data_IF_839438901320
#
_entry.id   IF_839438901320
#
_cell.length_a   1.000
_cell.length_b   1.000
_cell.length_c   1.000
_cell.angle_alpha   90.00
_cell.angle_beta   90.00
_cell.angle_gamma   90.00
#
_symmetry.space_group_name_H-M   'P 1'
#
loop_
_entity.id
_entity.type
_entity.pdbx_description
1 polymer ?
#
# COMPACT_ATOMS: atom_id res chain seq x y z
N UNK A 1 -12.44 -14.50 9.75
CA UNK A 1 -11.73 -15.88 9.17
C UNK A 1 -12.00 -15.73 7.96
N UNK A 2 -10.65 -16.08 6.80
CA UNK A 2 -11.00 -16.14 5.75
C UNK A 2 -11.03 -17.82 5.38
N UNK A 3 -12.42 -18.87 5.17
CA UNK A 3 -12.27 -19.91 5.18
C UNK A 3 -11.19 -20.57 3.93
N UNK A 4 -10.35 -21.20 4.21
CA UNK A 4 -9.71 -22.10 2.82
C UNK A 4 -10.33 -22.77 2.06
N UNK A 5 -10.59 -23.13 1.05
CA UNK A 5 -11.20 -24.23 0.35
C UNK A 5 -10.66 -25.78 0.78
N UNK A 6 -11.51 -26.45 0.96
CA UNK A 6 -11.12 -28.35 1.82
C UNK A 6 -9.97 -28.60 0.54
N UNK A 7 -10.42 -28.07 -0.45
CA UNK A 7 -9.22 -28.62 -1.94
C UNK A 7 -8.36 -28.28 -1.88
N UNK A 8 -7.84 -27.00 -1.54
CA UNK A 8 -6.90 -26.10 -1.46
C UNK A 8 -5.89 -26.35 0.07
N UNK A 9 -6.62 -26.99 1.15
CA UNK A 9 -6.23 -27.46 2.14
C UNK A 9 -5.36 -28.93 1.80
N UNK A 10 -6.29 -29.62 1.31
CA UNK A 10 -6.26 -30.98 1.01
C UNK A 10 -4.84 -31.39 0.01
N UNK A 11 -4.87 -30.01 -1.16
CA UNK A 11 -3.70 -29.63 -2.01
C UNK A 11 -1.81 -29.55 -1.23
N UNK A 12 -2.36 -28.60 0.41
CA UNK A 12 -1.14 -27.94 0.85
C UNK A 12 -0.78 -29.37 1.63
N UNK A 13 -1.69 -30.05 2.53
CA UNK A 13 -1.64 -31.55 3.05
C UNK A 13 -0.97 -32.57 2.73
N UNK A 14 -1.31 -32.93 1.32
CA UNK A 14 -0.39 -33.84 0.33
C UNK A 14 0.48 -33.55 0.19
N UNK A 15 1.70 -31.96 0.19
CA UNK A 15 2.68 -31.41 -0.43
C UNK A 15 2.81 -31.43 -1.77
N UNK A 16 1.57 -31.02 -2.52
CA UNK A 16 1.66 -30.60 -3.42
C UNK A 16 2.48 -29.31 -4.11
N UNK A 17 3.26 -29.79 -4.91
CA UNK A 17 4.26 -28.31 -5.56
C UNK A 17 3.40 -26.96 -6.04
N UNK A 18 3.72 -25.74 -5.29
CA UNK A 18 2.91 -24.54 -5.52
C UNK A 18 3.68 -23.80 -5.90
N UNK A 19 3.38 -22.66 -6.63
CA UNK A 19 4.59 -21.46 -6.96
C UNK A 19 3.40 -19.78 -7.11
N UNK A 20 4.37 -19.14 -6.32
CA UNK A 20 3.74 -17.59 -6.48
C UNK A 20 3.55 -17.12 -7.35
N UNK A 21 2.26 -16.52 -7.62
CA UNK A 21 1.92 -15.79 -9.09
C UNK A 21 1.37 -14.84 -8.36
N UNK A 22 1.93 -13.27 -9.29
CA UNK A 22 1.35 -12.30 -9.01
C UNK A 22 1.15 -11.37 -10.06
N UNK A 23 -0.43 -10.95 -10.15
CA UNK A 23 -0.79 -9.84 -10.93
C UNK A 23 -0.77 -8.51 -10.45
N UNK A 24 -0.19 -7.35 -11.13
CA UNK A 24 0.22 -6.23 -10.82
C UNK A 24 -0.58 -5.23 -11.25
N UNK A 25 -1.26 -4.49 -11.02
CA UNK A 25 -2.64 -4.03 -11.38
C UNK A 25 -2.24 -2.47 -11.27
N UNK A 26 -2.12 -1.56 -12.13
CA UNK A 26 -2.00 0.31 -12.16
C UNK A 26 -2.89 0.57 -12.90
N UNK A 27 -3.73 0.92 -12.28
CA UNK A 27 -4.47 1.78 -13.40
C UNK A 27 -5.71 0.76 -14.30
N UNK A 28 -5.64 0.74 -15.56
CA UNK A 28 -6.25 -0.18 -16.24
C UNK A 28 -5.19 -0.87 -16.97
N UNK A 29 -3.74 -0.87 -16.86
CA UNK A 29 -2.98 -2.14 -16.73
C UNK A 29 -2.82 -3.40 -15.96
N UNK A 30 -2.49 -4.35 -16.33
CA UNK A 30 -2.21 -5.90 -15.96
C UNK A 30 -1.11 -6.34 -16.38
N UNK A 31 -0.13 -6.60 -15.39
CA UNK A 31 1.23 -7.28 -15.73
C UNK A 31 1.43 -8.62 -14.93
N UNK A 32 1.60 -9.65 -15.07
CA UNK A 32 1.38 -10.99 -14.39
C UNK A 32 2.94 -11.38 -14.31
N UNK A 33 3.41 -11.75 -13.11
CA UNK A 33 4.78 -12.39 -13.40
C UNK A 33 4.84 -13.56 -12.34
N UNK A 34 5.66 -14.62 -12.40
CA UNK A 34 5.37 -15.93 -11.29
C UNK A 34 6.88 -15.95 -11.16
N UNK A 35 6.96 -16.84 -9.54
CA UNK A 35 8.43 -17.32 -9.07
C UNK A 35 8.90 -18.50 -9.86
N UNK A 36 7.99 -19.24 -10.33
CA UNK A 36 8.64 -20.14 -11.05
C UNK A 36 9.78 -19.87 -12.62
N UNK A 37 10.50 -20.53 -12.89
CA UNK A 37 11.37 -20.38 -14.05
C UNK A 37 11.34 -20.52 -15.39
N UNK A 38 10.04 -20.53 -15.69
CA UNK A 38 9.11 -20.65 -16.95
C UNK A 38 8.10 -19.74 -16.98
N UNK A 39 7.16 -19.70 -18.51
CA UNK A 39 6.17 -18.78 -18.29
C UNK A 39 4.87 -19.74 -17.93
N UNK A 40 4.28 -18.86 -17.42
CA UNK A 40 3.02 -20.15 -16.77
C UNK A 40 1.84 -19.18 -17.84
N UNK A 41 0.69 -20.25 -18.37
CA UNK A 41 -0.33 -19.92 -18.46
C UNK A 41 -1.36 -20.19 -17.95
N UNK A 42 -2.24 -18.78 -17.00
CA UNK A 42 -3.09 -19.20 -16.12
C UNK A 42 -4.67 -18.62 -17.07
N UNK A 43 -5.75 -19.24 -16.76
CA UNK A 43 -6.73 -18.22 -17.59
C UNK A 43 -6.33 -17.61 -18.96
N UNK A 44 -5.70 -17.91 -19.35
CA UNK A 44 -5.56 -17.16 -20.75
C UNK A 44 -4.47 -16.04 -20.42
N UNK A 45 -3.86 -15.56 -19.44
CA UNK A 45 -3.25 -14.68 -19.01
C UNK A 45 -1.66 -15.18 -19.02
N UNK A 46 -0.67 -14.76 -19.56
CA UNK A 46 0.75 -14.99 -19.86
C UNK A 46 2.00 -14.83 -18.37
N UNK A 47 2.43 -15.44 -17.38
CA UNK A 47 2.68 -15.14 -16.23
C UNK A 47 4.35 -15.55 -16.85
N UNK A 48 4.71 -14.01 -16.81
CA UNK A 48 6.73 -13.99 -16.93
C UNK A 48 6.88 -14.44 -15.60
N UNK A 49 8.66 -15.27 -15.96
CA UNK A 49 9.06 -15.82 -14.74
C UNK A 49 10.11 -14.43 -14.28
N UNK A 50 10.15 -14.47 -13.32
CA UNK A 50 10.93 -13.42 -12.44
C UNK A 50 11.66 -13.83 -11.81
N UNK A 51 13.11 -14.16 -11.44
CA UNK A 51 14.01 -14.38 -10.77
C UNK A 51 13.73 -13.98 -9.21
N UNK A 52 13.86 -14.83 -8.46
CA UNK A 52 13.61 -14.67 -6.40
C UNK A 52 12.43 -13.45 -6.38
N UNK A 53 11.43 -13.26 -6.65
CA UNK A 53 9.69 -13.36 -6.27
C UNK A 53 9.32 -14.08 -5.46
N UNK A 54 10.07 -14.31 -4.78
CA UNK A 54 9.26 -15.14 -3.31
C UNK A 54 9.36 -14.44 -2.30
N UNK A 55 7.82 -14.23 -1.77
CA UNK A 55 7.85 -13.89 -0.32
C UNK A 55 8.13 -14.21 0.34
N UNK A 56 9.22 -13.37 1.18
CA UNK A 56 10.36 -13.85 2.28
C UNK A 56 9.41 -13.84 3.40
N UNK A 57 8.29 -13.23 3.91
CA UNK A 57 7.60 -13.61 5.19
C UNK A 57 6.28 -13.48 4.91
N UNK A 58 5.58 -14.71 4.80
CA UNK A 58 3.57 -14.71 4.86
C UNK A 58 3.28 -14.85 5.43
N UNK A 59 3.11 -14.18 6.84
CA UNK A 59 2.49 -14.84 8.09
C UNK A 59 0.79 -14.38 7.92
N UNK A 60 0.12 -15.58 8.42
CA UNK A 60 -1.27 -15.35 8.57
C UNK A 60 -1.87 -15.14 9.90
N UNK A 61 -1.89 -14.04 10.42
CA UNK A 61 -2.30 -13.63 12.05
C UNK A 61 -3.61 -13.28 11.93
N UNK A 62 -4.55 -13.44 12.86
CA UNK A 62 -5.86 -12.68 12.42
C UNK A 62 -5.37 -10.73 12.77
N UNK A 63 -4.90 -10.64 13.27
CA UNK A 63 -4.68 -9.29 12.86
C UNK A 63 -3.99 -8.95 11.75
N UNK A 64 -5.01 -7.85 11.47
CA UNK A 64 -4.86 -8.03 10.03
C UNK A 64 -4.23 -6.46 9.29
N UNK A 65 -2.39 -6.90 9.92
CA UNK A 65 -1.10 -6.05 9.82
C UNK A 65 -0.32 -6.72 9.21
N UNK A 66 -0.28 -7.93 7.90
CA UNK A 66 0.74 -9.11 7.45
C UNK A 66 1.23 -7.90 6.71
N UNK A 67 2.65 -7.33 7.07
CA UNK A 67 2.88 -6.84 5.99
C UNK A 67 3.84 -7.93 5.19
N UNK A 68 3.96 -7.90 4.09
CA UNK A 68 4.32 -8.61 3.18
C UNK A 68 5.93 -8.37 2.42
N UNK A 69 6.48 -9.19 2.44
CA UNK A 69 8.21 -8.26 1.89
C UNK A 69 8.29 -9.13 0.57
N UNK A 70 8.69 -8.71 -0.50
CA UNK A 70 8.91 -9.71 -1.55
C UNK A 70 10.11 -9.12 -2.33
N UNK A 71 11.26 -9.98 -1.90
CA UNK A 71 12.47 -9.72 -2.42
C UNK A 71 12.64 -10.00 -3.70
N UNK A 72 13.98 -9.56 -4.74
CA UNK A 72 14.23 -9.85 -6.08
C UNK A 72 15.39 -9.29 -6.71
N UNK A 73 15.75 -9.71 -7.54
CA UNK A 73 16.78 -9.71 -8.60
C UNK A 73 16.56 -8.88 -9.80
N UNK A 74 17.54 -7.53 -10.17
CA UNK A 74 16.97 -7.07 -11.08
C UNK A 74 18.11 -7.87 -12.40
N UNK A 75 17.03 -8.39 -13.27
CA UNK A 75 17.47 -8.64 -14.98
C UNK A 75 17.74 -7.78 -15.52
N UNK A 76 19.01 -7.79 -16.53
CA UNK A 76 19.57 -7.14 -16.58
C UNK A 76 18.41 -6.40 -18.22
N UNK A 77 17.44 -6.94 -18.44
CA UNK A 77 16.18 -7.16 -19.73
C UNK A 77 14.81 -6.35 -18.92
N UNK A 78 14.98 -5.15 -18.50
CA UNK A 78 14.49 -4.11 -18.90
C UNK A 78 12.77 -4.10 -18.74
N UNK A 79 12.65 -4.68 -17.40
CA UNK A 79 11.49 -3.63 -16.71
C UNK A 79 12.08 -2.86 -15.20
N UNK A 80 11.43 -1.47 -15.35
CA UNK A 80 11.92 -0.51 -14.57
C UNK A 80 11.15 -0.75 -13.35
N UNK A 81 11.23 -2.18 -12.69
CA UNK A 81 10.44 -2.38 -11.60
C UNK A 81 10.19 -1.94 -10.68
N UNK A 82 10.80 -0.36 -10.23
CA UNK A 82 11.33 0.29 -8.80
C UNK A 82 9.97 1.10 -9.14
N UNK A 83 9.96 2.43 -10.04
CA UNK A 83 8.94 3.04 -10.17
C UNK A 83 7.67 3.17 -10.73
N UNK A 84 7.42 1.70 -10.99
CA UNK A 84 6.32 1.66 -11.43
C UNK A 84 5.28 0.76 -10.91
N UNK A 85 5.79 0.54 -10.03
CA UNK A 85 5.32 -0.54 -8.53
C UNK A 85 4.51 0.32 -7.52
N UNK A 86 4.90 1.24 -7.20
CA UNK A 86 4.98 2.12 -6.27
C UNK A 86 2.97 2.75 -6.48
N UNK A 87 2.65 2.45 -5.33
CA UNK A 87 1.52 2.56 -5.36
C UNK A 87 0.15 1.23 -6.09
N UNK A 88 1.14 0.17 -6.87
CA UNK A 88 -0.04 -0.71 -7.18
C UNK A 88 -1.17 -1.61 -6.20
N UNK A 89 -1.71 -1.95 -6.96
CA UNK A 89 -2.48 -3.21 -6.21
C UNK A 89 -1.63 -4.71 -6.65
N UNK A 90 -1.45 -5.28 -5.83
CA UNK A 90 -0.87 -6.71 -6.09
C UNK A 90 -1.40 -7.59 -5.50
N UNK A 91 -2.59 -8.99 -6.26
CA UNK A 91 -2.60 -9.42 -6.07
C UNK A 91 -2.02 -11.10 -6.25
N UNK A 92 -1.73 -11.51 -4.79
CA UNK A 92 -0.77 -12.83 -4.77
C UNK A 92 -2.01 -14.27 -4.81
N UNK A 93 -1.15 -15.08 -5.60
CA UNK A 93 -1.85 -15.91 -5.94
C UNK A 93 -1.38 -17.39 -6.36
N UNK A 94 -1.94 -18.49 -5.33
CA UNK A 94 -0.86 -19.77 -5.24
C UNK A 94 -1.50 -20.27 -6.83
N UNK A 95 -0.35 -20.58 -7.43
CA UNK A 95 -0.36 -21.52 -8.20
C UNK A 95 -0.08 -23.14 -7.95
N UNK A 96 -0.91 -24.13 -8.38
CA UNK A 96 -0.84 -25.72 -8.00
C UNK A 96 -0.10 -26.20 -9.14
N UNK A 97 0.85 -26.38 -9.32
CA UNK A 97 1.63 -27.29 -10.60
C UNK A 97 1.00 -28.55 -11.18
N UNK A 98 0.50 -29.44 -10.43
CA UNK A 98 0.37 -30.47 -10.53
C UNK A 98 -1.07 -30.59 -10.58
N UNK A 99 -2.11 -29.77 -10.18
CA UNK A 99 -3.69 -29.47 -10.56
C UNK A 99 -4.17 -28.23 -11.02
N UNK A 100 -2.89 -27.71 -11.73
CA UNK A 100 -3.57 -26.34 -12.74
C UNK A 100 -4.28 -25.28 -11.69
N UNK A 101 -4.70 -25.44 -10.68
CA UNK A 101 -5.85 -24.78 -9.96
C UNK A 101 -5.00 -23.50 -9.26
N UNK A 102 -5.61 -22.76 -9.27
CA UNK A 102 -5.50 -21.30 -8.41
C UNK A 102 -5.90 -21.01 -6.79
N UNK A 103 -5.46 -20.17 -6.33
CA UNK A 103 -6.04 -19.68 -4.62
C UNK A 103 -5.74 -18.75 -4.83
N UNK A 104 -6.39 -17.69 -4.69
CA UNK A 104 -6.38 -15.85 -4.25
C UNK A 104 -6.06 -15.86 -2.98
N UNK A 105 -4.57 -15.60 -2.34
CA UNK A 105 -4.39 -15.53 -1.38
C UNK A 105 -4.40 -14.23 -0.25
N UNK A 106 -4.28 -13.41 -1.20
CA UNK A 106 -4.85 -11.81 -0.39
C UNK A 106 -4.22 -10.85 -1.95
N UNK A 107 -5.08 -9.81 -1.39
CA UNK A 107 -4.68 -8.29 -2.20
C UNK A 107 -4.42 -7.15 -1.40
N UNK A 108 -3.19 -6.86 -1.95
CA UNK A 108 -2.16 -6.31 -1.10
C UNK A 108 -1.86 -4.91 -1.98
N UNK A 109 -1.42 -3.43 -1.29
CA UNK A 109 -1.12 -2.71 -1.89
C UNK A 109 0.21 -2.54 -1.25
N UNK A 110 1.30 -1.87 -2.96
CA UNK A 110 2.79 -1.68 -2.92
C UNK A 110 2.56 0.09 -2.30
N UNK A 111 3.33 -0.28 -0.81
CA UNK A 111 3.85 1.09 -0.19
C UNK A 111 4.75 1.35 -0.44
N UNK A 112 6.00 0.62 -0.96
CA UNK A 112 7.53 1.00 -0.54
C UNK A 112 8.59 -0.07 -1.38
N UNK A 113 9.25 0.55 -2.32
CA UNK A 113 10.04 -0.25 -3.16
C UNK A 113 11.22 0.03 -2.67
N UNK A 114 12.05 -0.56 -2.47
CA UNK A 114 13.97 -0.32 -1.82
C UNK A 114 14.58 -0.95 -2.88
N UNK A 115 15.25 0.09 -3.30
CA UNK A 115 16.43 -0.22 -4.78
C UNK A 115 17.70 -0.87 -3.93
N UNK A 116 18.24 -1.75 -4.31
CA UNK A 116 19.54 -2.10 -3.62
C UNK A 116 20.59 -2.41 -4.95
N UNK A 117 21.25 -2.06 -5.59
CA UNK A 117 22.09 -2.06 -6.34
C UNK A 117 21.46 -3.21 -7.20
N UNK A 118 21.78 -4.77 -7.23
CA UNK A 118 21.44 -5.68 -8.20
C UNK A 118 19.99 -6.09 -7.65
N UNK A 119 19.24 -5.71 -6.07
CA UNK A 119 18.33 -6.19 -5.72
C UNK A 119 17.36 -5.15 -5.59
N UNK A 120 16.15 -5.82 -5.39
CA UNK A 120 14.73 -5.04 -4.61
C UNK A 120 14.25 -5.62 -3.70
N UNK A 121 13.48 -4.92 -3.03
CA UNK A 121 12.97 -5.34 -2.31
C UNK A 121 10.92 -4.22 -2.07
N UNK A 122 10.38 -5.17 -1.89
CA UNK A 122 8.84 -4.58 -2.11
C UNK A 122 8.27 -4.51 -1.01
N UNK A 123 7.52 -3.30 -0.24
CA UNK A 123 6.94 -3.50 1.08
C UNK A 123 5.66 -3.36 0.55
N UNK A 124 4.46 -4.57 0.96
CA UNK A 124 3.46 -4.73 0.48
C UNK A 124 2.59 -4.77 1.71
N UNK A 125 1.44 -3.87 1.54
CA UNK A 125 0.78 -3.61 2.44
C UNK A 125 -1.27 -4.12 2.48
N UNK A 126 -1.77 -5.22 3.34
CA UNK A 126 -2.67 -5.33 2.85
C UNK A 126 -3.84 -4.03 2.43
N UNK A 127 -4.84 -4.48 1.60
CA UNK A 127 -5.29 -3.02 1.29
C UNK A 127 -6.30 -2.62 2.19
N UNK A 128 -6.92 -3.94 3.17
CA UNK A 128 -7.39 -3.26 4.50
C UNK A 128 -6.84 -2.81 5.43
N UNK A 129 -5.70 -2.44 5.37
CA UNK A 129 -5.17 -1.40 6.06
C UNK A 129 -5.60 0.59 5.72
N UNK A 130 -5.88 0.43 4.14
CA UNK A 130 -6.46 1.55 4.11
C UNK A 130 -7.99 1.91 4.16
N UNK A 131 -8.68 0.71 4.84
CA UNK A 131 -9.87 1.35 5.42
C UNK A 131 -10.02 1.55 6.56
N UNK A 132 -8.45 1.19 7.60
CA UNK A 132 -8.37 1.83 8.63
C UNK A 132 -7.50 3.20 8.53
N UNK A 133 -7.55 3.73 7.63
CA UNK A 133 -7.05 5.44 7.87
C UNK A 133 -8.98 6.22 8.65
N UNK A 134 -8.17 6.90 9.51
CA UNK A 134 -9.06 7.48 9.81
C UNK A 134 -9.64 8.61 8.68
N UNK A 135 -11.20 8.35 8.53
CA UNK A 135 -11.61 9.37 7.54
C UNK A 135 -12.35 10.25 8.30
N UNK A 136 -12.64 10.37 9.88
CA UNK A 136 -13.15 11.67 10.23
C UNK A 136 -12.11 12.14 10.73
N UNK A 137 -12.24 13.53 10.64
CA UNK A 137 -11.23 14.59 11.43
C UNK A 137 -11.50 14.40 12.94
N UNK A 138 -10.59 14.60 13.38
CA UNK A 138 -10.61 14.56 15.29
C UNK A 138 -11.06 16.05 15.51
N UNK A 139 -11.54 16.03 16.28
CA UNK A 139 -12.11 17.23 17.34
C UNK A 139 -10.85 17.74 18.14
N UNK A 140 -10.19 18.76 17.91
CA UNK A 140 -9.39 19.22 18.52
C UNK A 140 -9.10 20.59 19.18
N UNK A 141 -8.32 21.20 19.75
CA UNK A 141 -8.24 22.65 19.65
C UNK A 141 -6.90 23.28 18.56
N UNK A 142 -6.66 22.16 18.25
CA UNK A 142 -5.48 22.87 16.69
C UNK A 142 -6.48 22.67 15.41
N UNK A 143 -6.40 23.74 14.45
CA UNK A 143 -6.86 23.73 13.19
C UNK A 143 -6.33 22.52 12.32
N UNK A 144 -7.18 22.13 11.88
CA UNK A 144 -7.33 20.83 10.68
C UNK A 144 -6.62 21.36 9.14
N UNK A 145 -6.63 22.57 8.99
CA UNK A 145 -6.38 23.13 7.73
C UNK A 145 -4.71 22.99 7.91
N UNK A 146 -5.09 22.90 6.27
CA UNK A 146 -2.96 23.47 5.89
C UNK A 146 -3.12 24.53 5.83
N UNK A 147 -2.55 25.24 6.51
CA UNK A 147 -1.53 26.79 5.92
C UNK A 147 -2.05 27.12 4.34
N UNK A 148 -2.59 27.85 3.93
CA UNK A 148 -2.77 28.63 2.53
C UNK A 148 -3.62 27.16 1.45
N UNK A 149 -4.78 25.83 2.14
CA UNK A 149 -5.17 25.43 1.66
C UNK A 149 -6.52 25.99 1.59
N UNK A 150 -7.36 25.70 0.58
CA UNK A 150 -8.74 26.35 0.25
C UNK A 150 -9.71 25.76 0.76
N UNK A 151 -9.42 25.63 2.82
CA UNK A 151 -10.15 25.51 4.00
C UNK A 151 -9.36 26.47 4.70
N UNK A 152 -8.36 26.82 4.81
CA UNK A 152 -7.50 27.93 5.21
C UNK A 152 -8.13 29.39 5.03
N UNK A 153 -7.66 29.38 3.40
CA UNK A 153 -8.08 30.59 3.31
C UNK A 153 -7.47 31.96 3.05
N UNK A 154 -5.79 31.66 3.52
CA UNK A 154 -4.82 32.32 3.75
C UNK A 154 -4.25 32.51 2.37
N UNK A 155 -4.50 33.19 2.10
CA UNK A 155 -3.29 33.52 0.48
C UNK A 155 -1.92 33.51 0.83
N UNK A 156 -0.83 32.56 1.04
CA UNK A 156 0.51 32.34 0.81
C UNK A 156 1.50 33.23 0.33
N UNK A 157 0.67 34.14 -0.67
CA UNK A 157 1.70 35.13 -1.44
C UNK A 157 1.94 36.73 -0.51
N UNK A 158 1.17 36.69 0.06
CA UNK A 158 0.85 37.97 0.74
C UNK A 158 1.87 37.70 2.48
N UNK A 159 2.55 36.90 2.64
CA UNK A 159 3.63 36.83 3.94
C UNK A 159 5.03 35.94 3.17
N UNK A 160 5.96 36.50 4.05
CA UNK A 160 7.27 36.49 3.63
C UNK A 160 7.43 34.81 3.33
N UNK A 161 8.50 34.58 2.47
CA UNK A 161 9.00 32.98 2.46
C UNK A 161 9.20 32.58 4.00
N UNK A 162 8.61 30.78 3.82
CA UNK A 162 9.14 30.50 4.85
C UNK A 162 8.03 30.73 5.98
N UNK A 163 6.98 31.73 6.19
CA UNK A 163 6.26 31.96 7.09
C UNK A 163 5.57 30.79 7.14
N UNK A 164 5.55 29.99 8.71
CA UNK A 164 4.80 28.88 9.13
C UNK A 164 3.73 29.35 10.03
N UNK A 165 2.68 28.45 10.14
CA UNK A 165 1.28 28.42 10.94
C UNK A 165 1.49 27.41 11.84
N UNK A 166 1.21 27.83 13.31
CA UNK A 166 1.34 27.00 14.45
C UNK A 166 0.28 25.96 14.39
N UNK A 167 -0.97 26.58 13.88
CA UNK A 167 -2.42 26.10 14.05
C UNK A 167 -3.14 26.27 14.78
N UNK A 168 -2.65 26.87 16.37
CA UNK A 168 -3.27 27.96 17.13
C UNK A 168 -3.96 28.75 16.84
N UNK A 169 -5.26 28.44 17.45
CA UNK A 169 -6.36 29.94 17.33
C UNK A 169 -5.79 30.98 17.57
N UNK A 170 -5.10 31.92 18.36
CA UNK A 170 -4.65 33.38 18.46
C UNK A 170 -3.74 33.74 17.25
N UNK A 171 -2.94 32.54 17.02
CA UNK A 171 -1.84 32.79 16.13
C UNK A 171 -2.90 33.08 14.64
N UNK A 172 -3.55 32.33 14.06
CA UNK A 172 -4.88 32.67 13.08
C UNK A 172 -5.62 33.82 13.20
N UNK A 173 -5.91 34.28 14.35
CA UNK A 173 -6.44 35.28 14.59
C UNK A 173 -5.54 36.94 14.32
N UNK A 174 -4.33 36.75 15.16
CA UNK A 174 -3.50 38.14 15.25
C UNK A 174 -2.37 38.22 14.18
N UNK A 175 -2.17 37.33 13.42
CA UNK A 175 -1.10 37.04 13.12
C UNK A 175 -1.43 36.72 11.05
N UNK A 176 -2.74 36.45 11.14
CA UNK A 176 -3.34 35.84 10.15
C UNK A 176 -4.68 36.62 9.61
N UNK A 177 -5.35 37.07 10.85
CA UNK A 177 -6.50 37.80 10.65
C UNK A 177 -7.68 36.99 10.12
N UNK A 178 -7.38 35.83 10.15
CA UNK A 178 -7.97 34.55 9.83
C UNK A 178 -9.04 33.91 10.65
N UNK A 179 -9.13 34.35 11.64
CA UNK A 179 -9.96 33.66 12.50
C UNK A 179 -11.38 33.22 12.20
N UNK A 180 -11.86 33.02 11.27
CA UNK A 180 -13.57 32.60 10.14
C UNK A 180 -13.20 31.70 10.03
N UNK A 181 -12.00 31.11 9.25
CA UNK A 181 -11.62 30.27 8.59
C UNK A 181 -10.59 28.84 9.67
N UNK A 182 -10.79 29.25 10.95
CA UNK A 182 -10.05 28.16 11.77
C UNK A 182 -11.14 26.99 11.68
N UNK A 183 -9.77 25.99 11.76
CA UNK A 183 -11.10 24.80 11.71
C UNK A 183 -10.53 24.03 12.91
N UNK A 184 -10.37 24.61 14.21
CA UNK A 184 -10.55 23.62 15.37
C UNK A 184 -11.34 24.41 16.18
N UNK A 185 -11.18 23.99 17.43
CA UNK A 185 -12.24 24.03 18.22
C UNK A 185 -11.69 24.41 19.58
N UNK A 186 -11.39 26.09 20.05
CA UNK A 186 -9.90 26.18 20.85
C UNK A 186 -10.70 26.35 22.08
N UNK A 187 -11.98 26.36 22.22
CA UNK A 187 -12.84 26.66 23.79
C UNK A 187 -12.95 25.37 24.35
N UNK A 188 -12.71 23.59 23.62
CA UNK A 188 -13.10 22.47 23.99
C UNK A 188 -12.37 22.44 25.63
N UNK A 189 -13.09 22.12 26.81
CA UNK A 189 -12.56 22.24 28.10
C UNK A 189 -11.96 20.72 27.98
N UNK A 190 -10.22 21.06 28.70
CA UNK A 190 -10.20 20.00 28.80
C UNK A 190 -10.66 18.81 29.57
N UNK A 191 -10.78 17.40 29.65
CA UNK A 191 -10.81 16.50 29.94
C UNK A 191 -10.02 16.14 31.21
N UNK A 192 -10.21 16.34 32.33
CA UNK A 192 -9.67 16.29 33.62
C UNK A 192 -9.48 14.76 34.22
#
# INVERSE_FOLDING_TARGET
MREIPDDVLKCLENGKKFVYCYEVIKAKQRSFFTAHNEILVINKDKYLPYSGMNPVNISFNDSAQDIIEITGIFEDKGISFGDDLLGCNINVILYFLTSCKTYHLAQYFCQEVVKQDLSFKIILEPITLKLKQSVLESYGKDCRASFGDLRCGVDKALYPQGTFCDKKFITCCNQFNNAVNFRGEPFIPELS
#
